data_IF_728603668578
#
_entry.id   IF_728603668578
#
_cell.length_a   1.000
_cell.length_b   1.000
_cell.length_c   1.000
_cell.angle_alpha   90.00
_cell.angle_beta   90.00
_cell.angle_gamma   90.00
#
_symmetry.space_group_name_H-M   'P 1'
#
loop_
_entity.id
_entity.type
_entity.pdbx_description
1 polymer ?
#
# COMPACT_ATOMS: atom_id res chain seq x y z
N UNK A 1 -20.99 -4.94 2.88
CA UNK A 1 -19.94 -5.73 2.10
C UNK A 1 -18.65 -4.77 1.80
N UNK A 2 -17.57 -5.44 2.49
CA UNK A 2 -16.38 -4.76 2.62
C UNK A 2 -16.02 -5.38 1.38
N UNK A 3 -15.62 -3.89 0.19
CA UNK A 3 -14.61 -4.16 -1.26
C UNK A 3 -12.91 -4.22 -1.09
N UNK A 4 -12.86 -5.63 -1.47
CA UNK A 4 -11.29 -5.38 -1.48
C UNK A 4 -10.99 -5.51 -3.01
N UNK A 5 -9.92 -4.99 -2.98
CA UNK A 5 -8.90 -5.45 -4.51
C UNK A 5 -7.34 -6.44 -4.65
N UNK A 6 -7.65 -6.96 -5.35
CA UNK A 6 -6.25 -8.04 -5.16
C UNK A 6 -5.78 -7.28 -6.81
N UNK A 7 -4.88 -6.16 -7.01
CA UNK A 7 -4.13 -6.22 -8.30
C UNK A 7 -3.57 -7.25 -9.55
N UNK A 8 -3.77 -8.22 -9.15
CA UNK A 8 -2.73 -9.20 -9.47
C UNK A 8 -4.52 -9.88 -10.64
N UNK A 9 -5.29 -9.27 -10.30
CA UNK A 9 -6.88 -9.97 -10.76
C UNK A 9 -7.36 -9.40 -11.32
N UNK A 10 -7.01 -8.02 -11.79
CA UNK A 10 -7.87 -6.80 -11.96
C UNK A 10 -9.78 -7.17 -11.46
N UNK A 11 -10.00 -7.33 -10.65
CA UNK A 11 -11.69 -7.79 -10.29
C UNK A 11 -11.57 -7.54 -8.46
N UNK A 12 -12.39 -6.61 -8.37
CA UNK A 12 -12.70 -6.06 -7.06
C UNK A 12 -13.28 -7.50 -6.43
N UNK A 13 -12.55 -8.27 -5.64
CA UNK A 13 -12.67 -9.54 -5.17
C UNK A 13 -13.32 -9.02 -3.50
N UNK A 14 -14.23 -9.68 -2.96
CA UNK A 14 -14.04 -9.99 -1.47
C UNK A 14 -13.67 -10.83 -1.35
N UNK A 15 -12.39 -10.54 -0.72
CA UNK A 15 -10.90 -11.54 -0.69
C UNK A 15 -11.10 -11.78 1.14
N UNK A 16 -11.82 -13.29 1.53
CA UNK A 16 -11.22 -13.88 2.02
C UNK A 16 -10.15 -14.31 2.86
N UNK A 17 -9.64 -13.93 3.87
CA UNK A 17 -8.01 -14.15 4.51
C UNK A 17 -7.59 -15.67 4.21
N UNK A 18 -8.47 -16.69 4.09
CA UNK A 18 -7.88 -18.04 3.54
C UNK A 18 -7.87 -19.04 2.48
N UNK A 19 -7.84 -18.30 1.21
CA UNK A 19 -8.30 -18.80 0.38
C UNK A 19 -7.01 -19.55 -0.33
N UNK A 20 -6.31 -20.74 0.80
CA UNK A 20 -5.37 -21.57 0.36
C UNK A 20 -6.46 -22.56 0.06
N UNK A 21 -7.19 -23.15 -0.63
CA UNK A 21 -7.69 -24.60 -0.75
C UNK A 21 -8.12 -24.80 -2.27
N UNK A 22 -8.04 -25.60 -3.35
CA UNK A 22 -8.62 -26.21 -4.01
C UNK A 22 -8.85 -25.46 -5.41
N UNK A 23 -8.23 -25.40 -6.09
CA UNK A 23 -8.48 -25.09 -7.43
C UNK A 23 -7.65 -26.41 -8.18
N UNK A 24 -7.50 -27.62 -8.57
CA UNK A 24 -6.85 -28.78 -9.43
C UNK A 24 -7.41 -28.49 -10.67
N UNK A 25 -6.69 -27.98 -11.48
CA UNK A 25 -7.02 -27.61 -13.32
C UNK A 25 -6.55 -26.54 -13.93
N UNK A 26 -5.54 -27.17 -15.00
CA UNK A 26 -5.32 -25.82 -15.84
C UNK A 26 -4.04 -25.01 -15.24
N UNK A 27 -3.02 -25.57 -15.31
CA UNK A 27 -1.74 -24.43 -15.32
C UNK A 27 -2.18 -23.14 -16.91
N UNK A 28 -2.91 -22.46 -16.79
CA UNK A 28 -2.35 -21.10 -17.75
C UNK A 28 -1.16 -20.48 -17.08
N UNK A 29 -0.11 -20.84 -18.18
CA UNK A 29 0.76 -19.77 -17.76
C UNK A 29 0.45 -18.40 -18.42
N UNK A 30 -0.50 -17.70 -17.50
CA UNK A 30 -0.74 -16.57 -17.16
C UNK A 30 0.22 -15.83 -17.16
N UNK A 31 0.97 -15.13 -17.79
CA UNK A 31 2.10 -13.90 -17.54
C UNK A 31 1.71 -13.36 -16.94
N UNK A 32 2.12 -13.21 -15.45
CA UNK A 32 1.85 -12.93 -13.89
C UNK A 32 2.41 -11.24 -14.72
N UNK A 33 1.03 -10.44 -15.29
CA UNK A 33 1.54 -9.06 -15.66
C UNK A 33 1.62 -8.28 -13.93
N UNK A 34 3.15 -8.35 -14.04
CA UNK A 34 3.03 -6.76 -12.83
C UNK A 34 2.79 -5.54 -13.05
N UNK A 35 1.68 -5.15 -12.37
CA UNK A 35 1.36 -4.07 -12.29
C UNK A 35 2.62 -2.91 -12.65
N UNK A 36 2.64 -1.67 -13.05
CA UNK A 36 3.62 -0.19 -13.08
C UNK A 36 2.88 0.47 -12.77
N UNK A 37 1.57 0.37 -12.86
CA UNK A 37 0.87 1.72 -12.74
C UNK A 37 -0.08 1.22 -11.35
N UNK A 38 -0.99 2.36 -10.72
CA UNK A 38 -2.62 2.25 -9.87
C UNK A 38 -3.32 3.10 -10.97
N UNK A 39 -4.07 1.87 -11.67
CA UNK A 39 -4.79 2.42 -12.41
C UNK A 39 -5.99 3.11 -11.72
N UNK A 40 -7.17 4.06 -12.41
CA UNK A 40 -8.30 4.90 -12.09
C UNK A 40 -9.57 3.68 -11.32
N UNK A 41 -9.12 4.28 -10.52
CA UNK A 41 -10.46 3.10 -9.41
C UNK A 41 -11.27 3.91 -8.72
N UNK A 42 -11.96 5.09 -9.30
CA UNK A 42 -12.99 6.34 -8.74
C UNK A 42 -14.20 5.60 -8.76
N UNK A 43 -14.31 4.50 -9.28
CA UNK A 43 -15.45 3.90 -9.79
C UNK A 43 -16.13 2.69 -8.37
N UNK A 44 -14.57 2.74 -7.62
CA UNK A 44 -14.74 1.74 -6.84
C UNK A 44 -14.86 2.25 -5.31
N UNK A 45 -15.49 3.05 -4.95
CA UNK A 45 -15.83 4.36 -3.56
C UNK A 45 -15.81 3.04 -2.27
N UNK A 46 -16.33 2.21 -1.97
CA UNK A 46 -16.69 1.58 -1.18
C UNK A 46 -14.98 0.48 -0.55
N UNK A 47 -14.13 0.88 -1.38
CA UNK A 47 -12.71 0.30 -0.96
C UNK A 47 -12.36 0.24 0.34
N UNK A 48 -12.22 -0.56 0.94
CA UNK A 48 -11.99 -0.89 1.92
C UNK A 48 -10.19 -1.32 2.43
N UNK A 49 -10.08 -2.26 1.45
CA UNK A 49 -8.38 -3.13 1.26
C UNK A 49 -7.90 -3.10 -0.04
N UNK A 50 -6.77 -2.47 -0.46
CA UNK A 50 -6.19 -2.32 -1.31
C UNK A 50 -4.90 -3.66 -1.51
N UNK A 51 -4.62 -4.51 -2.14
CA UNK A 51 -3.46 -5.65 -2.47
C UNK A 51 -2.54 -5.45 -4.05
N UNK A 52 -1.66 -4.45 -3.22
CA UNK A 52 -0.70 -4.21 -4.47
C UNK A 52 0.76 -4.34 -4.57
N UNK A 53 1.06 -5.80 -3.42
CA UNK A 53 2.01 -5.85 -3.53
C UNK A 53 2.33 -6.85 -4.45
N UNK A 54 4.09 -7.08 -4.59
CA UNK A 54 4.76 -7.78 -5.30
C UNK A 54 4.42 -7.73 -6.93
N UNK A 55 4.68 -5.97 -7.05
CA UNK A 55 4.84 -5.06 -8.50
C UNK A 55 5.79 -4.47 -8.52
N UNK A 56 5.61 -3.49 -10.08
CA UNK A 56 6.98 -2.58 -10.39
C UNK A 56 6.41 -1.14 -10.32
N UNK A 57 4.99 -0.71 -9.22
CA UNK A 57 4.61 0.43 -9.17
C UNK A 57 5.60 1.65 -8.30
N UNK A 58 5.98 2.26 -9.01
CA UNK A 58 7.56 3.73 -8.88
C UNK A 58 6.41 4.64 -8.05
N UNK A 59 5.28 4.64 -7.89
CA UNK A 59 4.91 6.53 -7.76
C UNK A 59 3.22 5.35 -6.97
N UNK A 60 2.85 6.53 -5.92
CA UNK A 60 1.18 5.97 -5.40
C UNK A 60 0.44 7.35 -6.05
N UNK A 61 -0.61 6.83 -6.38
CA UNK A 61 -1.35 7.93 -6.88
C UNK A 61 -2.38 7.30 -7.45
N UNK A 62 -3.43 7.69 -8.11
CA UNK A 62 -4.94 7.53 -8.07
C UNK A 62 -5.69 7.28 -6.64
N UNK A 63 -5.63 7.19 -5.78
CA UNK A 63 -6.15 7.05 -4.72
C UNK A 63 -7.17 7.92 -4.05
N UNK A 64 -7.37 9.68 -4.30
CA UNK A 64 -7.63 10.43 -3.89
C UNK A 64 -9.39 10.42 -3.88
N UNK A 65 -10.03 9.23 -4.06
CA UNK A 65 -11.53 8.93 -3.97
C UNK A 65 -11.45 7.85 -3.03
N UNK A 66 -10.53 7.55 -2.61
CA UNK A 66 -10.42 6.01 -1.66
C UNK A 66 -10.67 6.47 -0.19
N UNK A 67 -11.94 7.10 0.45
CA UNK A 67 -11.49 7.51 1.76
C UNK A 67 -12.21 6.70 2.42
N UNK A 68 -12.62 5.77 2.29
CA UNK A 68 -12.97 4.51 3.02
C UNK A 68 -11.66 3.16 3.01
N UNK A 69 -10.71 3.38 2.60
CA UNK A 69 -9.59 2.75 2.34
C UNK A 69 -9.16 2.87 4.01
N UNK A 70 -9.06 1.57 4.70
CA UNK A 70 -8.11 1.34 6.06
C UNK A 70 -6.98 0.34 5.83
N UNK A 71 -7.26 0.05 4.60
CA UNK A 71 -5.23 -0.92 4.57
C UNK A 71 -5.01 -1.12 2.95
N UNK A 72 -4.05 -0.45 2.70
CA UNK A 72 -3.53 -0.53 1.72
C UNK A 72 -1.78 -0.94 1.76
N UNK A 73 -1.84 -2.16 1.08
CA UNK A 73 -0.29 -3.26 0.80
C UNK A 73 0.45 -2.61 -0.38
N UNK A 74 1.37 -2.34 -0.45
CA UNK A 74 2.28 -2.05 -1.69
C UNK A 74 3.83 -2.36 -1.11
N UNK A 75 3.90 -3.86 -0.24
CA UNK A 75 5.15 -4.15 -0.54
C UNK A 75 5.72 -4.74 -1.95
N UNK A 76 7.23 -4.70 -1.76
CA UNK A 76 8.47 -5.38 -2.56
C UNK A 76 7.10 -4.42 -4.43
N UNK A 77 7.43 -3.27 -4.38
CA UNK A 77 7.19 -2.11 -5.78
C UNK A 77 8.75 -1.48 -5.30
N UNK A 78 8.26 -0.30 -6.53
CA UNK A 78 9.95 0.91 -6.62
C UNK A 78 9.42 1.58 -6.38
N UNK A 79 8.48 1.99 -5.54
CA UNK A 79 8.25 3.26 -4.64
C UNK A 79 9.76 4.37 -4.25
N UNK A 80 9.70 5.24 -4.46
CA UNK A 80 11.04 6.47 -4.17
C UNK A 80 10.47 7.39 -2.78
N UNK A 81 9.28 7.46 -3.16
CA UNK A 81 8.68 9.17 -2.11
C UNK A 81 7.44 8.67 -1.99
N UNK A 82 6.82 8.71 -0.60
CA UNK A 82 5.62 8.73 -0.54
C UNK A 82 4.91 9.70 -0.59
N UNK A 83 3.87 9.98 -1.79
CA UNK A 83 2.60 10.74 -2.06
C UNK A 83 1.16 10.77 -2.04
N UNK A 84 0.38 11.71 -2.12
CA UNK A 84 -0.38 11.30 -2.31
C UNK A 84 -1.58 10.56 -1.59
N UNK A 85 -1.62 10.66 -0.34
CA UNK A 85 -2.31 9.87 0.97
C UNK A 85 -2.83 10.55 1.53
N UNK A 86 -2.60 11.78 1.47
CA UNK A 86 -3.65 12.71 2.58
C UNK A 86 -5.05 12.68 2.67
N UNK A 87 -5.76 11.73 1.24
CA UNK A 87 -6.85 12.21 1.31
C UNK A 87 -7.76 10.26 2.33
N UNK A 88 -6.23 9.48 2.59
CA UNK A 88 -6.64 8.67 3.50
C UNK A 88 -6.74 8.63 4.72
N UNK A 89 -8.08 9.42 4.76
CA UNK A 89 -8.04 9.75 6.56
C UNK A 89 -8.32 8.62 7.19
N UNK A 90 -8.72 7.52 7.14
CA UNK A 90 -9.23 6.56 7.86
C UNK A 90 -8.54 5.33 6.99
N UNK A 91 -6.90 5.64 6.68
CA UNK A 91 -6.46 4.36 6.71
C UNK A 91 -5.45 4.26 7.48
N UNK A 92 -6.06 2.69 8.23
CA UNK A 92 -5.40 2.54 9.64
C UNK A 92 -3.84 1.79 9.42
N UNK A 93 -3.54 1.12 8.21
CA UNK A 93 -2.68 -0.06 8.39
C UNK A 93 -2.13 0.81 6.76
N UNK A 94 -0.44 0.55 6.61
CA UNK A 94 0.21 1.33 5.04
C UNK A 94 1.53 0.24 4.91
N UNK A 95 1.57 -0.86 4.48
CA UNK A 95 2.59 -1.26 4.07
C UNK A 95 3.56 -0.88 3.22
N UNK A 96 4.58 -0.55 3.12
CA UNK A 96 5.19 0.17 2.17
C UNK A 96 7.05 -0.82 2.45
N UNK A 97 7.44 -2.12 2.89
CA UNK A 97 8.02 -2.22 3.13
C UNK A 97 9.09 -3.22 1.53
N UNK A 98 10.30 -3.11 1.27
CA UNK A 98 10.59 -4.03 -0.25
C UNK A 98 10.80 -2.68 -1.15
N UNK A 99 10.39 -1.23 -0.20
CA UNK A 99 10.77 -0.22 -1.50
C UNK A 99 12.04 -0.19 -1.68
N UNK A 100 11.84 1.14 -2.35
CA UNK A 100 13.33 2.26 -2.05
C UNK A 100 12.72 3.66 -1.60
N UNK A 101 12.34 3.96 -0.68
CA UNK A 101 12.22 5.14 -0.05
C UNK A 101 13.12 5.37 0.65
N UNK A 102 13.64 6.32 0.78
CA UNK A 102 14.93 7.12 1.92
C UNK A 102 14.54 7.96 2.71
N UNK A 103 13.14 8.60 2.55
CA UNK A 103 12.65 9.85 4.11
C UNK A 103 10.93 9.09 3.49
N UNK A 104 10.63 8.52 5.24
CA UNK A 104 9.56 8.49 5.64
C UNK A 104 8.57 10.21 6.34
N UNK A 105 7.48 10.40 4.94
CA UNK A 105 7.27 12.09 5.19
C UNK A 105 5.75 11.71 5.04
N UNK A 106 5.31 13.08 4.62
CA UNK A 106 3.99 12.95 4.08
C UNK A 106 2.94 12.17 4.83
N UNK A 107 3.10 11.90 5.66
CA UNK A 107 1.78 10.76 7.05
C UNK A 107 1.37 11.96 8.34
N UNK A 108 1.36 13.05 8.09
CA UNK A 108 0.95 14.09 9.14
C UNK A 108 -0.42 14.15 8.90
N UNK A 109 -0.80 13.52 7.94
CA UNK A 109 -2.48 13.68 7.41
C UNK A 109 -3.28 12.38 7.89
N UNK A 110 -2.45 11.22 8.38
CA UNK A 110 -3.08 10.04 8.41
C UNK A 110 -3.33 9.97 10.10
N UNK A 111 -4.31 10.26 10.28
CA UNK A 111 -4.50 10.40 11.88
C UNK A 111 -5.16 9.04 12.44
N UNK A 112 -5.64 8.56 11.45
CA UNK A 112 -5.88 7.50 11.63
C UNK A 112 -5.29 5.78 11.99
N UNK A 113 -3.70 6.05 11.37
CA UNK A 113 -2.78 5.36 11.35
C UNK A 113 -2.33 4.50 12.75
N UNK A 114 -2.39 3.30 12.78
CA UNK A 114 -1.81 2.11 13.59
C UNK A 114 -0.66 1.45 13.00
N UNK A 115 -0.89 1.03 12.63
CA UNK A 115 -0.05 -0.43 11.54
C UNK A 115 1.03 0.33 10.08
N UNK A 116 2.90 0.87 10.47
CA UNK A 116 3.19 1.32 9.54
C UNK A 116 4.49 0.09 9.44
N UNK A 117 4.55 -0.02 7.91
CA UNK A 117 5.87 -0.66 7.45
C UNK A 117 6.51 -0.58 7.13
N UNK A 118 7.97 -0.38 7.22
CA UNK A 118 8.74 0.51 5.84
C UNK A 118 10.37 -0.12 5.89
N UNK A 119 10.37 -1.42 6.77
CA UNK A 119 11.50 -2.14 6.44
C UNK A 119 11.72 -2.55 5.27
N UNK A 120 13.37 -3.17 5.32
CA UNK A 120 14.00 -3.89 3.98
C UNK A 120 14.25 -2.78 2.82
N UNK A 121 13.86 -1.17 2.86
CA UNK A 121 14.10 -0.73 2.16
C UNK A 121 15.28 -0.55 1.30
N UNK A 122 14.99 -0.70 -0.28
CA UNK A 122 16.52 -0.96 -1.30
C UNK A 122 17.12 0.31 -1.76
N UNK A 123 18.06 0.45 -0.44
CA UNK A 123 19.14 1.85 -0.49
C UNK A 123 19.84 1.94 -0.78
N UNK A 124 20.99 2.71 -1.80
CA UNK A 124 22.35 2.42 -2.12
C UNK A 124 23.37 2.78 -0.66
N UNK A 125 24.03 1.87 -0.86
CA UNK A 125 24.82 1.64 -0.09
C UNK A 125 25.33 2.85 0.71
N UNK A 126 25.35 2.86 2.17
CA UNK A 126 25.78 3.62 3.20
C UNK A 126 24.49 4.89 3.47
N UNK A 127 23.75 4.88 2.54
CA UNK A 127 22.22 5.22 3.00
C UNK A 127 21.50 4.93 3.93
N UNK A 128 20.48 5.17 4.91
CA UNK A 128 19.64 4.81 5.57
C UNK A 128 18.34 5.51 6.00
N UNK A 129 17.33 4.35 5.76
CA UNK A 129 16.24 5.22 6.05
C UNK A 129 15.69 6.12 6.83
N UNK A 130 15.70 7.68 6.41
CA UNK A 130 14.75 8.75 7.69
C UNK A 130 13.40 8.77 7.70
N UNK A 131 13.28 9.57 8.72
CA UNK A 131 12.12 10.53 9.32
C UNK A 131 11.74 11.53 8.74
N UNK A 132 11.23 12.46 8.28
CA UNK A 132 10.96 13.52 8.34
C UNK A 132 10.50 13.87 9.84
N UNK A 133 10.44 15.30 9.80
CA UNK A 133 10.42 16.11 11.73
C UNK A 133 8.97 15.49 12.33
N UNK A 134 8.13 16.42 10.63
CA UNK A 134 6.77 16.69 11.64
C UNK A 134 5.74 14.83 11.10
N UNK A 135 6.55 14.07 10.34
CA UNK A 135 5.62 12.90 10.40
C UNK A 135 6.03 12.06 11.23
N UNK A 136 7.09 11.83 12.16
CA UNK A 136 7.96 11.50 13.02
C UNK A 136 7.21 11.70 14.88
N UNK A 137 6.51 13.29 14.51
CA UNK A 137 6.13 14.01 15.67
C UNK A 137 4.33 13.42 15.70
N UNK A 138 4.18 13.09 14.12
CA UNK A 138 2.50 13.04 13.79
C UNK A 138 2.31 11.24 14.55
N UNK A 139 3.44 10.57 13.84
CA UNK A 139 3.48 8.77 14.09
C UNK A 139 3.08 8.75 15.68
N UNK A 140 3.97 9.89 16.90
CA UNK A 140 4.19 9.21 18.12
C UNK A 140 3.33 9.73 18.58
N UNK A 141 2.44 11.17 18.57
CA UNK A 141 0.88 10.95 18.64
C UNK A 141 0.03 9.93 18.45
N UNK A 142 0.14 9.25 17.78
CA UNK A 142 -0.75 7.98 17.43
C UNK A 142 -0.14 6.57 17.53
N UNK A 143 0.85 7.13 18.93
CA UNK A 143 1.31 5.26 19.66
C UNK A 143 2.16 5.17 18.81
N UNK A 144 2.34 5.16 18.12
CA UNK A 144 3.66 4.11 16.82
C UNK A 144 4.88 4.47 17.91
N UNK A 145 5.59 3.28 18.35
CA UNK A 145 6.62 3.04 19.04
C UNK A 145 7.31 2.52 17.61
N UNK A 146 8.31 4.08 17.33
CA UNK A 146 9.37 3.77 16.71
C UNK A 146 10.55 3.94 16.27
#
# INVERSE_FOLDING_TARGET
IRSVMDARNKKAFIADPLAESSINGERSEQYEKSIDEIDDLSVCKSLSVIYLYDNNITQIHNLDFAFNLTHLYLQNNNITHIANLSSLQNLSKLYLGGNCISVVEELEGLTELRELHVENQRLPLGEKLLFDPRTLQSLKVNNFCI
#
